data_IF_786768845071
#
_entry.id   IF_786768845071
#
_cell.length_a   1.000
_cell.length_b   1.000
_cell.length_c   1.000
_cell.angle_alpha   90.00
_cell.angle_beta   90.00
_cell.angle_gamma   90.00
#
_symmetry.space_group_name_H-M   'P 1'
#
loop_
_entity.id
_entity.type
_entity.pdbx_description
1 polymer ?
#
# COMPACT_ATOMS: atom_id res chain seq x y z
N UNK A 1 7.80 -37.33 2.98
CA UNK A 1 8.02 -36.12 2.23
C UNK A 1 7.26 -36.71 0.85
N UNK A 2 6.16 -35.90 1.21
CA UNK A 2 5.52 -35.70 -0.08
C UNK A 2 5.56 -34.83 -1.12
N UNK A 3 6.04 -35.40 -2.40
CA UNK A 3 6.78 -34.19 -3.82
C UNK A 3 4.97 -33.78 -3.91
N UNK A 4 4.57 -32.63 -3.72
CA UNK A 4 3.72 -31.93 -4.45
C UNK A 4 4.30 -31.55 -5.97
N UNK A 5 4.54 -32.31 -6.87
CA UNK A 5 4.72 -31.79 -8.27
C UNK A 5 2.92 -31.56 -8.68
N UNK A 6 2.59 -30.61 -8.22
CA UNK A 6 1.03 -30.22 -8.54
C UNK A 6 1.49 -29.18 -9.92
N UNK A 7 1.75 -29.68 -11.29
CA UNK A 7 1.80 -28.98 -12.54
C UNK A 7 0.38 -28.11 -12.20
N UNK A 8 0.32 -26.82 -11.79
CA UNK A 8 -0.44 -25.82 -12.13
C UNK A 8 -1.53 -25.64 -13.28
N UNK A 9 -2.77 -25.85 -13.35
CA UNK A 9 -3.52 -25.66 -14.03
C UNK A 9 -3.42 -24.34 -15.13
N UNK A 10 -3.23 -24.33 -16.10
CA UNK A 10 -3.25 -22.91 -17.16
C UNK A 10 -4.15 -22.53 -17.51
N UNK A 11 -4.79 -21.40 -18.23
CA UNK A 11 -5.75 -20.81 -18.99
C UNK A 11 -6.23 -21.01 -20.29
N UNK A 12 -4.78 -22.35 -20.72
CA UNK A 12 -5.00 -22.86 -21.93
C UNK A 12 -6.07 -23.58 -21.75
N UNK A 13 -5.27 -24.65 -20.74
CA UNK A 13 -6.24 -26.40 -19.90
C UNK A 13 -7.91 -25.68 -19.86
N UNK A 14 -8.32 -24.67 -19.32
CA UNK A 14 -9.41 -24.26 -18.95
C UNK A 14 -10.27 -24.14 -20.22
N UNK A 15 -9.57 -23.67 -21.10
CA UNK A 15 -10.26 -23.32 -22.24
C UNK A 15 -10.80 -24.16 -23.60
N UNK A 16 -9.80 -25.40 -23.36
CA UNK A 16 -9.96 -26.71 -24.06
C UNK A 16 -10.99 -27.20 -23.02
N UNK A 17 -11.19 -27.54 -22.23
CA UNK A 17 -12.52 -28.47 -21.25
C UNK A 17 -13.65 -27.49 -21.32
N UNK A 18 -13.47 -26.18 -21.13
CA UNK A 18 -14.40 -25.68 -21.24
C UNK A 18 -15.52 -25.13 -22.81
N UNK A 19 -14.69 -25.71 -23.66
CA UNK A 19 -14.99 -25.58 -25.26
C UNK A 19 -15.12 -24.22 -25.71
N UNK A 20 -14.26 -23.70 -25.17
CA UNK A 20 -13.57 -22.10 -25.62
C UNK A 20 -12.55 -21.16 -26.20
N UNK A 21 -12.68 -20.20 -26.45
CA UNK A 21 -11.48 -19.55 -26.67
C UNK A 21 -10.66 -19.47 -25.39
N UNK A 22 -9.17 -19.13 -25.60
CA UNK A 22 -8.27 -18.19 -24.30
C UNK A 22 -8.92 -17.01 -24.47
N UNK A 23 -9.44 -16.22 -25.13
CA UNK A 23 -9.61 -14.80 -24.64
C UNK A 23 -10.81 -14.82 -23.97
N UNK A 24 -11.83 -15.69 -24.26
CA UNK A 24 -13.14 -15.77 -23.81
C UNK A 24 -12.78 -16.42 -22.31
N UNK A 25 -12.33 -17.21 -21.95
CA UNK A 25 -11.33 -17.86 -20.75
C UNK A 25 -10.99 -16.22 -19.83
N UNK A 26 -9.98 -15.60 -20.68
CA UNK A 26 -9.44 -14.10 -20.09
C UNK A 26 -10.75 -13.12 -19.37
N UNK A 27 -11.45 -13.17 -20.50
CA UNK A 27 -12.88 -12.37 -20.20
C UNK A 27 -13.66 -12.59 -18.97
N UNK A 28 -13.91 -14.27 -19.20
CA UNK A 28 -14.63 -14.12 -18.20
C UNK A 28 -14.41 -14.47 -16.75
N UNK A 29 -13.30 -14.25 -16.37
CA UNK A 29 -12.60 -13.62 -14.85
C UNK A 29 -12.41 -12.30 -15.28
N UNK A 30 -12.27 -11.43 -15.70
CA UNK A 30 -12.08 -9.65 -15.93
C UNK A 30 -13.52 -9.25 -16.11
N UNK A 31 -13.67 -8.63 -14.70
CA UNK A 31 -14.82 -7.82 -14.51
C UNK A 31 -15.19 -6.77 -15.22
N UNK A 32 -15.98 -6.47 -15.27
CA UNK A 32 -17.07 -5.58 -16.43
C UNK A 32 -16.91 -6.00 -18.07
N UNK A 33 -16.03 -7.32 -17.88
CA UNK A 33 -15.76 -7.63 -19.69
C UNK A 33 -17.07 -8.26 -20.34
N UNK A 34 -17.28 -8.05 -21.77
CA UNK A 34 -18.32 -8.53 -22.31
C UNK A 34 -18.04 -10.25 -22.22
N UNK A 35 -19.07 -11.16 -21.85
CA UNK A 35 -18.99 -12.16 -21.96
C UNK A 35 -20.48 -13.11 -21.58
N UNK A 36 -21.00 -14.09 -22.51
CA UNK A 36 -22.13 -14.20 -22.44
C UNK A 36 -22.02 -15.10 -20.69
N UNK A 37 -23.44 -15.03 -20.12
CA UNK A 37 -23.70 -15.99 -18.86
C UNK A 37 -23.44 -17.24 -19.19
N UNK A 38 -23.73 -18.03 -19.72
CA UNK A 38 -23.82 -19.17 -20.40
C UNK A 38 -22.18 -19.60 -20.44
N UNK A 39 -21.54 -18.62 -21.64
CA UNK A 39 -19.70 -18.88 -21.44
C UNK A 39 -19.08 -18.81 -20.02
N UNK A 40 -19.60 -17.93 -19.21
CA UNK A 40 -19.06 -17.31 -17.51
C UNK A 40 -18.97 -18.95 -17.25
N UNK A 41 -20.34 -19.27 -16.93
CA UNK A 41 -20.57 -20.80 -16.18
C UNK A 41 -19.90 -21.68 -16.61
N UNK A 42 -19.56 -22.28 -18.17
CA UNK A 42 -18.97 -22.70 -18.48
C UNK A 42 -17.06 -23.11 -17.89
N UNK A 43 -16.97 -21.52 -18.30
CA UNK A 43 -15.50 -21.37 -17.68
C UNK A 43 -14.89 -21.56 -16.24
N UNK A 44 -16.25 -21.20 -15.51
CA UNK A 44 -16.27 -21.14 -14.31
C UNK A 44 -16.12 -22.60 -13.55
N UNK A 45 -17.10 -23.62 -13.73
CA UNK A 45 -16.88 -24.83 -13.77
C UNK A 45 -15.49 -25.41 -14.15
N UNK A 46 -15.05 -25.24 -15.44
CA UNK A 46 -13.78 -26.02 -15.96
C UNK A 46 -12.77 -25.39 -15.25
N UNK A 47 -12.58 -24.30 -14.75
CA UNK A 47 -11.93 -23.60 -13.82
C UNK A 47 -11.57 -24.50 -12.16
N UNK A 48 -12.95 -24.36 -11.90
CA UNK A 48 -13.36 -24.87 -10.01
C UNK A 48 -12.95 -27.02 -10.61
N UNK A 49 -13.14 -27.64 -11.74
CA UNK A 49 -12.86 -28.96 -11.91
C UNK A 49 -11.19 -29.37 -12.04
N UNK A 50 -10.33 -28.07 -12.59
CA UNK A 50 -8.76 -28.32 -13.11
C UNK A 50 -8.47 -27.59 -11.56
N UNK A 51 -8.67 -26.86 -10.69
CA UNK A 51 -8.37 -26.45 -9.88
C UNK A 51 -7.35 -24.84 -10.36
N UNK A 52 -8.05 -24.29 -11.26
CA UNK A 52 -7.50 -23.05 -12.18
C UNK A 52 -7.56 -22.04 -11.12
N UNK A 53 -6.60 -21.13 -10.96
CA UNK A 53 -6.61 -20.05 -10.67
C UNK A 53 -6.35 -18.96 -11.47
N UNK A 54 -7.29 -17.54 -11.92
CA UNK A 54 -6.56 -16.83 -12.72
C UNK A 54 -5.29 -16.49 -12.02
N UNK A 55 -3.82 -16.04 -13.00
CA UNK A 55 -2.80 -15.67 -12.44
C UNK A 55 -2.89 -14.33 -12.96
N UNK A 56 -2.52 -13.41 -11.06
CA UNK A 56 -2.97 -11.94 -10.95
C UNK A 56 -1.55 -11.35 -11.60
N UNK A 57 -0.40 -11.98 -11.74
CA UNK A 57 0.37 -11.60 -12.54
C UNK A 57 0.60 -11.25 -14.00
N UNK A 58 -0.05 -12.36 -14.63
CA UNK A 58 -0.22 -12.77 -15.56
C UNK A 58 -1.58 -11.47 -16.39
N UNK A 59 -2.26 -11.33 -15.37
CA UNK A 59 -3.19 -9.78 -15.84
C UNK A 59 -2.59 -8.64 -15.64
N UNK A 60 -1.51 -8.24 -15.08
CA UNK A 60 -1.09 -7.42 -14.97
C UNK A 60 0.05 -6.71 -16.01
N UNK A 61 0.61 -8.13 -16.76
CA UNK A 61 1.13 -7.69 -18.05
C UNK A 61 -0.01 -6.59 -19.12
N UNK A 62 -0.97 -6.87 -18.93
CA UNK A 62 -1.77 -6.96 -20.06
C UNK A 62 -2.28 -5.49 -19.51
N UNK A 63 -2.73 -5.31 -18.53
CA UNK A 63 -3.28 -4.14 -17.66
C UNK A 63 -2.92 -2.86 -17.27
N UNK A 64 -1.53 -3.42 -17.34
CA UNK A 64 -0.18 -2.61 -15.99
C UNK A 64 -0.85 -1.81 -14.84
N UNK A 65 -1.46 -2.97 -14.27
CA UNK A 65 -1.85 -2.76 -12.97
C UNK A 65 -1.75 -3.70 -12.12
N UNK A 66 -1.53 -4.36 -11.07
CA UNK A 66 -0.57 -4.97 -10.12
C UNK A 66 -1.80 -5.54 -9.10
N UNK A 67 -2.26 -4.01 -8.72
CA UNK A 67 -3.04 -4.17 -7.58
C UNK A 67 -2.11 -3.79 -6.57
N UNK A 68 -1.20 -3.79 -6.63
CA UNK A 68 -0.05 -3.49 -5.21
C UNK A 68 -0.18 -2.29 -4.95
N UNK A 69 0.27 -1.93 -3.37
CA UNK A 69 0.03 -0.60 -2.87
C UNK A 69 1.23 -1.27 -2.22
N UNK A 70 1.98 -0.34 -2.48
CA UNK A 70 3.75 0.13 -1.02
C UNK A 70 3.23 0.64 0.18
N UNK A 71 3.40 0.38 1.42
CA UNK A 71 3.37 0.58 2.42
C UNK A 71 4.60 0.55 3.24
N UNK A 72 5.53 1.78 3.07
CA UNK A 72 6.49 1.43 3.78
C UNK A 72 6.29 2.40 4.62
N UNK A 73 6.66 1.97 5.69
CA UNK A 73 7.18 2.96 7.47
C UNK A 73 7.85 1.90 8.28
N UNK A 74 8.85 2.76 9.11
CA UNK A 74 9.63 2.94 10.16
C UNK A 74 9.52 2.85 11.62
N UNK A 75 8.05 2.43 11.67
CA UNK A 75 7.71 2.33 13.37
C UNK A 75 6.82 1.85 14.02
N UNK A 76 6.96 0.64 13.46
CA UNK A 76 5.95 -1.11 13.96
C UNK A 76 6.07 -0.97 15.38
N UNK A 77 7.44 -0.62 16.51
CA UNK A 77 6.71 -0.63 17.59
C UNK A 77 5.74 0.64 18.63
N UNK A 78 5.41 1.02 17.39
CA UNK A 78 4.45 1.93 18.24
C UNK A 78 3.01 1.84 18.30
N UNK A 79 2.41 1.29 18.86
CA UNK A 79 0.92 1.11 18.87
C UNK A 79 0.01 1.55 17.94
N UNK A 80 -0.29 3.13 17.91
CA UNK A 80 -0.76 3.67 17.26
C UNK A 80 -0.44 3.42 16.03
N UNK A 81 0.52 3.38 15.16
CA UNK A 81 1.23 3.05 13.95
C UNK A 81 0.75 1.39 13.16
N UNK A 82 0.60 1.02 14.57
CA UNK A 82 0.11 -0.90 14.47
C UNK A 82 -1.77 -0.67 13.65
N UNK A 83 -2.00 -0.06 14.86
CA UNK A 83 -3.81 0.03 14.58
C UNK A 83 -3.43 0.88 12.91
N UNK A 84 -3.27 1.86 12.86
CA UNK A 84 -3.24 2.35 11.52
C UNK A 84 -3.25 1.79 10.25
N UNK A 85 -2.26 0.48 10.67
CA UNK A 85 -1.62 0.02 9.24
C UNK A 85 -2.73 -0.93 9.43
N UNK A 86 -3.51 -1.68 10.46
CA UNK A 86 -4.70 -2.58 10.14
C UNK A 86 -5.82 -2.19 9.55
N UNK A 87 -6.00 -0.89 9.84
CA UNK A 87 -7.14 -0.49 9.43
C UNK A 87 -6.71 0.56 8.35
N UNK A 88 -5.58 0.55 7.52
CA UNK A 88 -5.12 1.05 6.25
C UNK A 88 -4.99 -0.19 5.21
N UNK A 89 -4.71 -1.50 5.60
CA UNK A 89 -4.39 -2.70 4.63
C UNK A 89 -6.05 -3.24 4.65
N UNK A 90 -6.98 -3.18 5.84
CA UNK A 90 -8.30 -3.49 6.30
C UNK A 90 -8.93 -2.68 4.55
N UNK A 91 -8.88 -1.84 4.92
CA UNK A 91 -9.33 -0.58 3.49
C UNK A 91 -9.03 -0.66 2.44
N UNK A 92 -7.55 -0.98 2.07
CA UNK A 92 -6.97 -1.60 0.60
C UNK A 92 -7.63 -2.91 -0.05
N UNK A 93 -7.83 -3.90 0.77
CA UNK A 93 -8.14 -4.94 0.44
C UNK A 93 -10.21 -5.12 0.57
N UNK A 94 -10.75 -3.67 1.17
CA UNK A 94 -12.15 -3.63 0.80
C UNK A 94 -12.68 -3.37 -0.78
N UNK A 95 -11.48 -2.38 -1.11
CA UNK A 95 -11.13 -2.17 -2.48
C UNK A 95 -10.61 -3.15 -3.69
N UNK A 96 -9.89 -4.04 -3.25
CA UNK A 96 -9.55 -5.05 -4.36
C UNK A 96 -8.02 -4.78 -4.37
N UNK A 97 -7.59 -3.91 -3.84
CA UNK A 97 -5.95 -3.62 -3.58
C UNK A 97 -5.11 -4.67 -2.27
N UNK A 98 -3.91 -4.56 -2.63
CA UNK A 98 -3.14 -5.43 -1.41
C UNK A 98 -1.60 -4.75 -1.23
N UNK A 99 -1.79 -4.86 0.05
CA UNK A 99 -0.22 -3.73 0.42
C UNK A 99 0.90 -4.60 0.12
N UNK A 100 1.89 -4.39 0.12
CA UNK A 100 3.17 -4.52 0.44
C UNK A 100 3.83 -3.94 1.23
N UNK A 101 4.12 -4.76 2.63
CA UNK A 101 4.24 -3.62 3.71
C UNK A 101 6.27 -3.77 3.34
N UNK A 102 6.93 -3.05 3.52
CA UNK A 102 8.17 -2.42 4.03
C UNK A 102 8.48 -2.01 5.04
N UNK A 103 9.39 -2.83 5.87
CA UNK A 103 9.85 -2.29 7.44
C UNK A 103 11.11 -1.10 6.78
N UNK A 104 11.37 0.29 6.95
CA UNK A 104 12.38 0.42 6.94
C UNK A 104 13.01 0.19 8.64
N UNK A 105 14.45 -0.10 8.82
CA UNK A 105 14.86 -0.10 10.23
C UNK A 105 15.96 0.67 9.71
N UNK A 106 16.85 0.95 8.50
CA UNK A 106 17.82 2.20 8.99
C UNK A 106 17.88 2.66 7.05
N UNK A 107 18.23 4.26 7.38
CA UNK A 107 18.17 5.61 6.33
C UNK A 107 19.01 4.09 4.94
N UNK A 108 19.81 3.49 5.03
CA UNK A 108 20.50 2.97 4.03
C UNK A 108 19.65 1.82 3.33
N UNK A 109 18.92 1.48 3.61
CA UNK A 109 17.60 0.46 3.29
C UNK A 109 17.06 0.91 2.73
N UNK A 110 16.61 2.44 2.53
CA UNK A 110 15.43 3.37 2.05
C UNK A 110 15.54 3.29 0.22
N UNK A 111 17.04 3.79 -0.19
CA UNK A 111 16.89 3.37 -1.81
C UNK A 111 16.64 1.38 -1.81
N UNK A 112 17.17 0.55 -1.29
CA UNK A 112 16.76 -0.55 -1.86
C UNK A 112 15.26 -1.03 -1.57
N UNK A 113 14.37 0.08 -0.99
CA UNK A 113 13.23 -0.60 -0.27
C UNK A 113 12.52 0.15 -1.90
N UNK A 114 13.25 1.23 -2.03
CA UNK A 114 12.32 1.94 -3.31
C UNK A 114 12.71 0.81 -4.50
N UNK A 115 13.91 0.79 -4.64
CA UNK A 115 14.13 -0.25 -5.81
C UNK A 115 12.98 -1.34 -5.82
N UNK A 116 12.64 -1.97 -4.72
CA UNK A 116 12.20 -3.29 -4.49
C UNK A 116 10.06 -3.19 -4.81
N UNK A 117 9.67 -1.90 -4.42
CA UNK A 117 9.12 -1.40 -4.83
C UNK A 117 8.47 -1.37 -6.42
N UNK A 118 9.54 -0.74 -7.48
CA UNK A 118 9.78 -0.49 -8.16
C UNK A 118 9.62 -1.83 -9.34
N UNK A 119 10.36 -2.69 -8.54
CA UNK A 119 10.43 -4.22 -9.28
C UNK A 119 9.35 -4.88 -9.08
N UNK A 120 8.52 -4.60 -7.93
CA UNK A 120 7.06 -5.06 -8.12
C UNK A 120 6.29 -4.35 -8.87
N UNK A 121 6.44 -3.50 -9.29
CA UNK A 121 5.52 -2.28 -10.15
C UNK A 121 4.16 -2.36 -9.65
N UNK A 122 4.40 -1.81 -7.96
CA UNK A 122 3.38 -1.29 -7.37
C UNK A 122 2.52 0.00 -8.06
N UNK A 123 1.23 -0.20 -8.09
CA UNK A 123 0.51 0.81 -8.44
C UNK A 123 0.41 2.21 -8.23
N UNK A 124 0.92 2.78 -6.49
CA UNK A 124 1.09 3.43 -5.53
C UNK A 124 2.05 3.10 -4.54
N UNK A 125 2.27 3.87 -3.32
CA UNK A 125 2.91 3.82 -2.48
C UNK A 125 2.34 5.15 -1.20
N UNK A 126 2.47 4.17 -0.06
CA UNK A 126 2.22 5.18 1.13
C UNK A 126 3.49 5.14 1.94
N UNK A 127 3.71 6.53 2.15
CA UNK A 127 4.89 6.51 2.90
C UNK A 127 4.25 6.83 4.48
N UNK A 128 4.37 5.84 5.40
CA UNK A 128 4.10 5.90 6.84
C UNK A 128 5.17 6.31 7.94
N UNK A 129 5.77 7.25 7.59
CA UNK A 129 6.72 7.75 8.57
C UNK A 129 6.81 9.04 8.85
N UNK A 130 7.43 9.91 10.23
CA UNK A 130 7.26 11.22 10.61
C UNK A 130 9.21 11.14 10.61
N UNK A 131 9.86 10.63 10.50
CA UNK A 131 11.36 10.02 10.09
C UNK A 131 12.09 10.52 8.94
N UNK A 132 11.28 9.65 7.93
CA UNK A 132 12.08 9.71 6.59
C UNK A 132 12.14 11.06 6.44
N UNK A 133 12.94 11.43 5.40
CA UNK A 133 12.85 13.03 4.70
C UNK A 133 12.13 13.11 3.38
N UNK A 134 11.87 14.24 2.82
CA UNK A 134 10.69 14.43 1.66
C UNK A 134 11.45 13.82 0.97
N UNK A 135 12.37 13.95 0.49
CA UNK A 135 13.02 13.19 -0.52
C UNK A 135 13.35 12.15 -1.09
N UNK A 136 12.35 11.05 0.59
CA UNK A 136 12.08 9.95 -0.24
C UNK A 136 11.07 9.29 -1.18
N UNK A 137 9.74 10.53 -0.83
CA UNK A 137 8.90 10.29 -1.86
C UNK A 137 9.27 10.55 -3.09
N UNK A 138 10.29 11.74 -3.41
CA UNK A 138 10.61 12.66 -5.12
C UNK A 138 11.08 11.10 -5.53
N UNK A 139 11.87 9.80 -5.31
CA UNK A 139 12.08 8.88 -5.70
C UNK A 139 10.95 8.13 -6.99
N UNK A 140 9.64 8.05 -6.23
CA UNK A 140 8.97 6.95 -6.18
C UNK A 140 7.94 8.04 -7.64
N UNK A 141 7.77 9.86 -7.19
CA UNK A 141 7.40 10.56 -8.06
C UNK A 141 7.87 10.76 -9.19
N UNK A 142 9.22 10.11 -9.01
CA UNK A 142 9.97 10.43 -10.07
C UNK A 142 10.20 9.55 -11.02
N UNK A 143 9.33 8.43 -10.60
CA UNK A 143 8.96 7.21 -11.46
C UNK A 143 7.59 7.15 -12.01
N UNK A 144 6.98 8.37 -11.90
CA UNK A 144 5.67 8.09 -12.05
C UNK A 144 4.76 7.65 -10.84
N UNK A 145 4.98 7.16 -10.10
CA UNK A 145 4.03 5.94 -9.38
C UNK A 145 3.70 7.78 -7.70
N UNK A 146 1.97 7.46 -8.46
CA UNK A 146 1.70 8.00 -6.90
C UNK A 146 2.09 7.81 -5.70
N UNK A 147 2.40 9.03 -4.68
CA UNK A 147 2.78 9.08 -3.60
C UNK A 147 2.00 9.55 -2.50
N UNK A 148 1.70 9.07 -1.33
CA UNK A 148 1.00 9.69 0.16
C UNK A 148 1.88 9.48 1.18
N UNK A 149 2.29 10.93 1.62
CA UNK A 149 3.13 11.11 2.62
C UNK A 149 1.90 11.00 3.72
N UNK A 150 1.75 9.66 4.92
CA UNK A 150 1.09 9.75 5.86
C UNK A 150 1.75 10.21 7.03
N UNK A 151 1.41 10.62 7.45
CA UNK A 151 2.00 11.04 9.14
C UNK A 151 2.88 12.45 8.78
N UNK A 152 3.23 13.05 7.54
CA UNK A 152 4.18 14.12 7.11
C UNK A 152 3.27 15.28 7.47
N UNK A 153 4.67 16.26 7.39
CA UNK A 153 4.59 17.90 7.88
C UNK A 153 3.55 18.30 6.29
N UNK A 154 2.54 19.21 6.62
CA UNK A 154 1.84 19.62 5.14
C UNK A 154 3.11 20.60 4.66
N UNK A 155 2.65 20.48 3.18
CA UNK A 155 3.62 21.15 2.04
C UNK A 155 2.74 21.29 1.43
N UNK A 156 3.78 22.46 0.83
CA UNK A 156 3.24 23.36 -0.29
C UNK A 156 3.34 23.01 -1.50
N UNK A 157 4.17 21.39 -1.52
CA UNK A 157 4.39 20.82 -2.94
C UNK A 157 2.92 20.40 -3.22
N UNK A 158 2.71 20.34 -4.97
CA UNK A 158 1.36 19.47 -5.09
C UNK A 158 1.59 18.25 -5.98
N UNK A 159 2.63 17.76 -5.84
CA UNK A 159 3.54 16.51 -6.76
C UNK A 159 3.46 15.54 -5.51
N UNK A 160 3.17 15.40 -4.22
CA UNK A 160 2.76 14.72 -3.24
C UNK A 160 1.76 15.06 -2.10
N UNK A 161 0.78 13.97 -2.45
CA UNK A 161 -0.40 14.25 -1.37
C UNK A 161 0.57 14.13 0.09
N UNK A 162 0.05 14.87 0.87
CA UNK A 162 0.42 14.70 2.58
C UNK A 162 -0.66 14.53 3.30
N UNK A 163 -0.90 13.64 3.97
CA UNK A 163 -1.85 13.41 4.94
C UNK A 163 -1.09 13.27 6.43
N UNK A 164 -1.76 14.47 7.32
CA UNK A 164 -1.21 14.37 8.79
C UNK A 164 -1.99 15.57 9.49
N UNK A 165 -0.94 15.56 10.73
CA UNK A 165 -2.03 17.08 11.67
C UNK A 165 -0.61 18.46 11.34
N UNK A 166 -1.33 19.31 11.58
CA UNK A 166 -0.65 20.45 12.18
C UNK A 166 0.31 20.16 13.54
N UNK A 167 1.52 19.53 13.69
CA UNK A 167 2.11 19.20 15.30
C UNK A 167 2.18 20.71 15.89
N UNK A 168 2.68 21.42 15.04
CA UNK A 168 2.88 22.90 15.89
C UNK A 168 1.45 23.47 16.36
N UNK A 169 0.64 23.80 15.43
CA UNK A 169 -0.91 23.97 16.10
C UNK A 169 -1.17 23.29 17.23
N UNK A 170 -1.25 22.03 16.59
CA UNK A 170 -1.49 20.90 18.35
C UNK A 170 -0.74 21.33 19.32
N UNK A 171 1.07 21.40 19.56
CA UNK A 171 1.92 21.97 20.40
C UNK A 171 1.57 22.99 21.19
N UNK A 172 0.88 24.04 20.35
CA UNK A 172 0.65 25.43 20.25
C UNK A 172 -1.08 25.14 21.51
N UNK A 173 -2.20 24.44 20.65
CA UNK A 173 -3.01 24.62 21.39
C UNK A 173 -3.24 23.61 23.06
N UNK A 174 -2.09 23.03 22.99
CA UNK A 174 -1.93 22.20 24.72
C UNK A 174 -1.11 23.13 24.97
N UNK A 175 0.15 24.23 24.96
CA UNK A 175 0.52 25.17 25.70
C UNK A 175 -0.19 26.17 26.25
N UNK A 176 -1.06 27.03 25.30
CA UNK A 176 -2.14 27.79 25.79
C UNK A 176 -3.08 27.42 26.59
N UNK A 177 -3.93 25.95 26.36
CA UNK A 177 -4.85 24.93 27.47
C UNK A 177 -4.01 24.77 28.89
N UNK A 178 -2.56 24.20 29.17
CA UNK A 178 -2.19 24.54 30.30
C UNK A 178 -1.84 25.61 31.40
N UNK A 179 -1.06 26.84 30.08
CA UNK A 179 -1.10 28.19 30.51
C UNK A 179 -2.70 29.01 30.91
N UNK A 180 -3.79 28.75 30.39
CA UNK A 180 -4.74 29.08 30.93
C UNK A 180 -5.49 27.85 31.86
N UNK A 181 -5.17 26.86 32.13
CA UNK A 181 -5.76 26.50 33.55
C UNK A 181 -4.71 26.98 34.89
N UNK A 182 -3.63 27.70 34.51
CA UNK A 182 -2.63 28.25 35.53
C UNK A 182 -1.78 27.92 36.12
N UNK A 183 -1.22 26.86 34.82
CA UNK A 183 0.37 25.84 35.31
C UNK A 183 1.38 26.83 35.17
N UNK A 184 2.16 27.40 36.00
CA UNK A 184 3.20 28.71 35.42
C UNK A 184 4.72 27.70 34.69
N UNK A 185 4.41 26.46 35.03
CA UNK A 185 5.90 25.67 34.70
C UNK A 185 5.67 24.70 33.97
N UNK A 186 5.70 24.26 32.67
CA UNK A 186 5.51 23.10 31.23
C UNK A 186 6.61 22.40 31.04
N UNK A 187 6.34 20.96 31.78
CA UNK A 187 7.37 20.13 30.89
C UNK A 187 6.89 19.62 29.38
N UNK A 188 7.62 19.18 28.66
CA UNK A 188 7.83 18.81 27.05
C UNK A 188 7.95 17.37 27.48
N UNK A 189 7.80 16.21 27.47
CA UNK A 189 7.85 15.03 27.43
C UNK A 189 7.93 14.07 25.94
N UNK A 190 8.73 14.69 24.77
CA UNK A 190 8.66 14.30 23.02
C UNK A 190 8.93 12.65 23.01
N UNK A 191 9.33 12.20 22.12
CA UNK A 191 9.92 11.24 21.05
C UNK A 191 10.67 11.52 20.98
N UNK A 192 11.81 10.42 20.02
CA UNK A 192 12.70 10.78 19.36
C UNK A 192 13.43 11.86 18.57
N UNK A 193 13.57 12.97 18.87
CA UNK A 193 14.47 14.13 18.17
C UNK A 193 14.65 14.07 16.74
N UNK A 194 14.57 12.85 16.03
CA UNK A 194 14.80 13.44 14.87
C UNK A 194 13.35 13.43 14.19
N UNK A 195 12.52 12.67 15.28
CA UNK A 195 10.89 12.96 14.59
C UNK A 195 10.15 14.26 14.40
N UNK A 196 9.85 14.32 13.11
CA UNK A 196 9.21 15.82 12.97
C UNK A 196 8.28 16.26 13.76
N UNK A 197 7.30 15.34 14.45
CA UNK A 197 6.37 15.19 15.17
C UNK A 197 6.87 15.91 16.60
N UNK A 198 7.74 15.36 16.95
CA UNK A 198 8.43 15.53 18.57
C UNK A 198 8.75 17.42 18.18
N UNK A 199 9.63 17.58 17.21
CA UNK A 199 10.16 19.20 16.59
C UNK A 199 8.66 20.25 16.98
N UNK A 200 8.37 19.82 16.00
CA UNK A 200 6.90 20.86 15.48
C UNK A 200 6.41 20.78 16.94
N UNK A 201 5.86 20.03 17.52
CA UNK A 201 5.00 19.84 18.97
C UNK A 201 5.90 21.19 20.03
N UNK A 202 7.09 21.23 20.05
CA UNK A 202 8.05 21.97 20.83
C UNK A 202 8.14 23.19 20.82
N UNK A 203 8.13 23.33 19.28
CA UNK A 203 7.88 24.72 18.20
C UNK A 203 6.58 25.61 19.19
#
# INVERSE_FOLDING_TARGET
MSQYSGKRATLGEVAVLAGVSRSAVSRAFTEGASVSLKTRSKVERAALELGYRPNVLARSLTTRKTGLVGLVANNFHNPIFLEVFDLFTRQLQTVGLRPLIVNLTEETEAHRSVQLLLEYQVDAVVVASSTLPVGFADSFAEAGIPVVHAFGRPTKRRDINVIGIDNVEAGRLAARRLIACGYGEVGFLGGPEKATSTRDRLE
#
